data_IF_981612536590
#
_entry.id   IF_981612536590
#
_cell.length_a   1.000
_cell.length_b   1.000
_cell.length_c   1.000
_cell.angle_alpha   90.00
_cell.angle_beta   90.00
_cell.angle_gamma   90.00
#
_symmetry.space_group_name_H-M   'P 1'
#
loop_
_entity.id
_entity.type
_entity.pdbx_description
1 polymer ?
#
# COMPACT_ATOMS: atom_id res chain seq x y z
N UNK A 1 -20.07 9.94 -4.29
CA UNK A 1 -19.67 8.39 -4.33
C UNK A 1 -19.05 8.49 -3.00
N UNK A 2 -19.71 8.01 -2.22
CA UNK A 2 -19.62 7.29 -0.49
C UNK A 2 -19.55 5.86 -0.93
N UNK A 3 -17.60 5.79 -1.13
CA UNK A 3 -17.11 4.32 -1.00
C UNK A 3 -17.55 4.22 0.65
N UNK A 4 -18.12 3.19 1.07
CA UNK A 4 -17.53 2.43 2.63
C UNK A 4 -16.90 1.53 2.77
N UNK A 5 -15.53 1.23 3.00
CA UNK A 5 -14.35 0.19 3.11
C UNK A 5 -14.65 -0.35 3.86
N UNK A 6 -15.66 -0.22 5.28
CA UNK A 6 -15.17 -1.18 6.52
C UNK A 6 -16.33 -2.26 5.99
N UNK A 7 -17.17 -2.28 5.38
CA UNK A 7 -18.06 -3.24 4.62
C UNK A 7 -18.13 -4.26 3.90
N UNK A 8 -16.67 -3.59 3.13
CA UNK A 8 -16.23 -4.29 2.08
C UNK A 8 -15.27 -5.62 2.42
N UNK A 9 -14.22 -5.12 3.52
CA UNK A 9 -13.82 -6.15 4.92
C UNK A 9 -14.80 -6.96 5.21
N UNK A 10 -15.98 -6.88 5.73
CA UNK A 10 -16.71 -7.94 6.40
C UNK A 10 -17.59 -8.64 5.19
N UNK A 11 -17.76 -8.14 3.74
CA UNK A 11 -18.41 -9.04 2.70
C UNK A 11 -17.03 -10.04 2.31
N UNK A 12 -16.05 -9.90 2.29
CA UNK A 12 -14.78 -10.62 1.77
C UNK A 12 -14.30 -11.36 2.47
N UNK A 13 -14.53 -11.28 4.22
CA UNK A 13 -14.36 -12.51 5.18
C UNK A 13 -16.04 -13.20 4.87
N UNK A 14 -16.59 -12.79 4.79
CA UNK A 14 -18.32 -13.64 4.96
C UNK A 14 -18.11 -14.15 3.52
N UNK A 15 -17.73 -14.16 2.37
CA UNK A 15 -17.62 -14.32 1.19
C UNK A 15 -16.25 -15.62 1.25
N UNK A 16 -15.24 -15.66 1.82
CA UNK A 16 -14.48 -16.41 2.33
C UNK A 16 -14.82 -17.39 3.25
N UNK A 17 -15.79 -17.35 4.18
CA UNK A 17 -16.39 -18.69 5.03
C UNK A 17 -17.21 -19.56 4.18
N UNK A 18 -18.14 -18.56 3.55
CA UNK A 18 -19.15 -19.21 2.78
C UNK A 18 -18.54 -19.93 1.81
N UNK A 19 -17.52 -19.50 0.91
CA UNK A 19 -16.81 -20.39 0.25
C UNK A 19 -15.48 -21.49 0.71
N UNK A 20 -15.00 -21.41 1.80
CA UNK A 20 -14.52 -22.63 2.61
C UNK A 20 -15.28 -23.48 3.37
N UNK A 21 -16.15 -23.02 3.67
CA UNK A 21 -17.15 -23.94 4.49
C UNK A 21 -18.17 -24.82 3.44
N UNK A 22 -18.33 -24.53 2.33
CA UNK A 22 -18.83 -24.91 1.26
C UNK A 22 -20.48 -24.99 1.38
N UNK A 23 -21.43 -23.49 2.00
CA UNK A 23 -22.40 -23.31 2.49
C UNK A 23 -23.05 -23.36 1.37
N UNK A 24 -24.49 -23.93 1.33
CA UNK A 24 -25.70 -24.38 0.14
C UNK A 24 -26.33 -22.79 0.14
N UNK A 25 -26.23 -22.09 1.82
CA UNK A 25 -26.51 -21.13 2.29
C UNK A 25 -26.30 -20.41 3.20
N UNK A 26 -26.10 -19.34 2.86
CA UNK A 26 -25.59 -17.99 4.35
C UNK A 26 -26.06 -17.16 4.84
N UNK A 27 -27.09 -16.93 6.15
CA UNK A 27 -26.95 -15.81 6.60
C UNK A 27 -26.15 -14.62 7.27
N UNK A 28 -26.11 -13.99 5.81
CA UNK A 28 -25.20 -12.75 5.79
C UNK A 28 -25.14 -12.04 7.09
N UNK A 29 -25.94 -11.55 7.66
CA UNK A 29 -26.42 -10.74 8.48
C UNK A 29 -26.32 -11.25 9.70
N UNK A 30 -26.47 -12.34 9.94
CA UNK A 30 -26.38 -13.05 11.34
C UNK A 30 -24.79 -12.98 11.62
N UNK A 31 -23.73 -13.99 10.08
CA UNK A 31 -22.72 -13.87 9.97
C UNK A 31 -21.71 -12.66 10.09
N UNK A 32 -22.07 -11.21 9.51
CA UNK A 32 -21.50 -10.21 9.83
C UNK A 32 -21.72 -10.00 11.32
N UNK A 33 -23.22 -9.70 11.80
CA UNK A 33 -23.07 -9.58 13.24
C UNK A 33 -22.46 -10.58 14.25
N UNK A 34 -22.32 -11.64 13.77
CA UNK A 34 -21.40 -12.71 14.79
C UNK A 34 -20.03 -12.09 14.72
N UNK A 35 -19.38 -11.62 13.44
CA UNK A 35 -17.97 -11.12 13.30
C UNK A 35 -18.06 -9.49 14.39
N UNK A 36 -19.79 -9.24 13.96
CA UNK A 36 -19.20 -7.32 14.79
C UNK A 36 -19.45 -7.66 16.13
N UNK A 37 -19.99 -8.86 16.83
CA UNK A 37 -20.44 -8.71 18.37
C UNK A 37 -19.22 -9.46 18.71
N UNK A 38 -18.53 -10.70 18.06
CA UNK A 38 -16.73 -11.10 18.42
C UNK A 38 -15.66 -9.73 18.54
N UNK A 39 -16.03 -9.05 17.38
CA UNK A 39 -15.14 -7.75 17.92
C UNK A 39 -15.66 -6.98 18.80
N UNK A 40 -16.85 -6.89 19.36
CA UNK A 40 -17.30 -5.99 20.55
C UNK A 40 -17.00 -6.76 21.77
N UNK A 41 -16.93 -8.06 21.81
CA UNK A 41 -16.58 -9.39 22.98
C UNK A 41 -15.33 -9.27 23.04
N UNK A 42 -14.39 -9.03 22.43
CA UNK A 42 -13.01 -9.18 22.61
C UNK A 42 -12.40 -7.67 21.70
N UNK A 43 -13.25 -6.65 22.45
CA UNK A 43 -12.61 -4.99 22.18
C UNK A 43 -10.96 -5.33 21.68
N UNK A 44 -10.77 -4.42 20.83
CA UNK A 44 -9.31 -4.34 20.36
C UNK A 44 -8.63 -3.65 21.62
N UNK A 45 -7.54 -4.50 22.37
CA UNK A 45 -7.44 -3.78 23.70
C UNK A 45 -6.32 -2.33 23.42
N UNK A 46 -7.45 -1.46 24.01
CA UNK A 46 -6.60 -0.14 23.32
C UNK A 46 -4.97 0.07 24.02
N UNK A 47 -4.61 -0.85 24.25
CA UNK A 47 -3.07 -0.58 24.72
C UNK A 47 -2.16 -1.50 23.78
N UNK A 48 -2.69 -2.15 22.69
CA UNK A 48 -2.38 -2.80 21.55
C UNK A 48 -2.82 -2.46 20.49
N UNK A 49 -2.36 -1.05 19.82
CA UNK A 49 -2.35 -0.75 18.23
C UNK A 49 -2.31 -1.73 17.58
N UNK A 50 -1.75 -3.06 17.65
CA UNK A 50 -1.20 -3.87 17.43
C UNK A 50 -2.68 -4.29 16.34
N UNK A 51 -3.42 -4.57 17.34
CA UNK A 51 -4.87 -4.95 16.98
C UNK A 51 -5.85 -4.31 16.12
N UNK A 52 -5.78 -3.13 16.02
CA UNK A 52 -6.20 -2.14 14.82
C UNK A 52 -5.45 -2.21 13.71
N UNK A 53 -3.78 -2.36 13.84
CA UNK A 53 -3.82 -2.96 12.77
C UNK A 53 -3.64 -4.10 12.25
N UNK A 54 -4.01 -5.05 12.90
CA UNK A 54 -3.81 -6.55 12.87
C UNK A 54 -5.59 -6.29 11.61
N UNK A 55 -6.33 -5.67 11.68
CA UNK A 55 -7.43 -5.59 10.45
C UNK A 55 -6.64 -4.99 9.14
N UNK A 56 -5.91 -4.02 9.14
CA UNK A 56 -4.82 -4.09 8.21
C UNK A 56 -4.05 -5.10 7.55
N UNK A 57 -3.64 -5.75 8.39
CA UNK A 57 -2.82 -6.91 8.37
C UNK A 57 -3.44 -8.25 7.25
N UNK A 58 -4.50 -7.92 6.91
CA UNK A 58 -5.19 -9.48 6.04
C UNK A 58 -5.36 -9.46 4.83
N UNK A 59 -4.87 -8.16 3.98
CA UNK A 59 -4.25 -8.43 2.94
C UNK A 59 -3.73 -6.96 2.16
N UNK A 60 -4.48 -6.17 3.05
CA UNK A 60 -4.94 -4.51 2.48
C UNK A 60 -3.77 -3.71 1.92
N UNK A 61 -1.90 -4.32 2.41
CA UNK A 61 -1.30 -3.26 2.93
C UNK A 61 -0.10 -3.54 1.42
N UNK A 62 -0.74 -4.21 0.33
CA UNK A 62 0.60 -4.54 -0.29
C UNK A 62 0.05 -3.31 -1.68
N UNK A 63 -0.37 -3.48 -1.99
CA UNK A 63 -1.57 -2.58 -3.39
C UNK A 63 -2.68 -1.52 -3.18
N UNK A 64 -3.06 -1.44 -2.14
CA UNK A 64 -4.45 -0.97 -2.26
C UNK A 64 -4.64 0.93 -2.07
N UNK A 65 -3.22 1.23 -1.89
CA UNK A 65 -2.59 3.19 -2.37
C UNK A 65 -2.48 2.82 -3.85
N UNK A 66 -2.41 2.00 -4.47
CA UNK A 66 -1.62 2.09 -5.61
C UNK A 66 -2.45 2.59 -6.55
N UNK A 67 -2.85 3.70 -7.06
CA UNK A 67 -3.14 3.91 -8.76
C UNK A 67 -3.18 2.96 -9.69
N UNK A 68 -4.56 2.70 -10.26
CA UNK A 68 -4.74 2.14 -11.56
C UNK A 68 -3.52 2.09 -12.49
N UNK A 69 -3.34 3.56 -12.51
CA UNK A 69 -2.63 3.80 -13.75
C UNK A 69 -0.72 3.75 -13.50
N UNK A 70 -0.77 3.96 -11.95
CA UNK A 70 0.96 3.52 -11.91
C UNK A 70 1.23 1.83 -12.18
N UNK A 71 0.36 1.69 -11.66
CA UNK A 71 0.37 0.00 -11.36
C UNK A 71 0.93 -0.39 -12.70
N UNK A 72 0.57 -0.26 -13.99
CA UNK A 72 0.09 -0.49 -15.16
C UNK A 72 1.58 0.18 -16.00
N UNK A 73 2.20 1.85 -15.65
CA UNK A 73 3.28 2.63 -15.80
C UNK A 73 4.57 1.93 -15.23
N UNK A 74 4.29 1.42 -14.14
CA UNK A 74 5.54 0.50 -13.36
C UNK A 74 5.86 -0.78 -14.13
N UNK A 75 4.62 -1.57 -14.19
CA UNK A 75 5.08 -2.87 -15.22
C UNK A 75 5.78 -2.61 -16.52
N UNK A 76 5.04 -1.24 -17.28
CA UNK A 76 5.67 -1.39 -18.61
C UNK A 76 7.22 -1.05 -18.26
N UNK A 77 7.58 0.01 -17.58
CA UNK A 77 8.78 0.82 -17.81
C UNK A 77 9.64 -0.50 -16.38
N UNK A 78 8.86 -1.34 -15.79
CA UNK A 78 9.76 -2.07 -15.35
C UNK A 78 10.40 -3.50 -16.11
N UNK A 79 8.89 -4.03 -16.33
CA UNK A 79 9.00 -5.57 -16.73
C UNK A 79 9.40 -5.90 -18.57
N UNK A 80 8.53 -4.73 -19.14
CA UNK A 80 8.70 -4.47 -20.31
C UNK A 80 9.96 -5.34 -21.22
N UNK A 81 11.10 -4.55 -20.97
CA UNK A 81 12.45 -5.04 -21.14
C UNK A 81 12.77 -6.40 -21.18
N UNK A 82 11.61 -7.60 -20.32
CA UNK A 82 11.26 -8.86 -20.32
C UNK A 82 11.11 -9.33 -21.03
N UNK A 83 10.28 -9.29 -22.24
CA UNK A 83 8.81 -9.64 -22.76
C UNK A 83 9.64 -11.04 -23.40
N UNK A 84 10.99 -10.75 -23.98
CA UNK A 84 11.64 -12.29 -24.78
C UNK A 84 11.48 -13.18 -24.00
N UNK A 85 12.52 -13.11 -22.54
CA UNK A 85 12.38 -14.28 -21.85
C UNK A 85 11.18 -14.21 -21.21
N UNK A 86 10.01 -13.91 -20.92
CA UNK A 86 8.85 -14.07 -20.55
C UNK A 86 8.17 -15.11 -21.57
N UNK A 87 8.32 -14.92 -22.56
CA UNK A 87 7.79 -15.13 -23.95
C UNK A 87 8.48 -16.67 -23.98
N UNK A 88 9.86 -17.19 -23.50
CA UNK A 88 10.73 -17.85 -23.83
C UNK A 88 9.72 -18.82 -22.55
N UNK A 89 9.78 -18.35 -21.49
CA UNK A 89 9.21 -19.37 -20.65
C UNK A 89 7.36 -20.02 -20.19
N UNK A 90 7.35 -18.98 -21.21
CA UNK A 90 5.60 -19.41 -20.96
C UNK A 90 4.80 -19.33 -22.10
N UNK A 91 5.57 -19.20 -23.42
CA UNK A 91 4.57 -19.42 -24.98
C UNK A 91 4.29 -17.99 -25.36
N UNK A 92 4.21 -16.69 -24.33
CA UNK A 92 3.52 -15.25 -24.92
C UNK A 92 4.47 -14.19 -24.38
N UNK A 93 4.42 -13.28 -25.05
CA UNK A 93 4.64 -11.67 -24.55
C UNK A 93 4.23 -11.04 -23.21
N UNK A 94 4.76 -10.60 -22.71
CA UNK A 94 4.03 -9.70 -21.39
C UNK A 94 2.93 -8.56 -21.86
N UNK A 95 3.46 -8.14 -23.48
CA UNK A 95 2.19 -7.19 -23.98
C UNK A 95 1.12 -8.04 -24.27
N UNK A 96 1.35 -9.22 -24.31
CA UNK A 96 0.02 -9.95 -24.96
C UNK A 96 -0.97 -10.27 -23.59
N UNK A 97 -0.06 -10.66 -22.12
CA UNK A 97 -0.59 -10.45 -21.10
C UNK A 97 -0.96 -9.62 -20.69
N UNK A 98 -0.81 -8.17 -20.94
CA UNK A 98 -1.38 -7.01 -20.73
C UNK A 98 -2.72 -6.63 -21.07
N UNK A 99 -3.12 -6.95 -22.74
CA UNK A 99 -3.82 -7.24 -23.45
C UNK A 99 -4.96 -8.08 -22.73
N UNK A 100 -5.01 -9.01 -22.42
CA UNK A 100 -5.97 -9.60 -22.04
C UNK A 100 -6.23 -9.34 -20.59
N UNK A 101 -5.65 -8.66 -19.84
CA UNK A 101 -5.69 -8.45 -18.47
C UNK A 101 -6.86 -6.92 -18.87
N UNK A 102 -6.51 -6.18 -19.84
CA UNK A 102 -7.01 -4.64 -20.19
C UNK A 102 -8.45 -4.81 -20.68
N UNK A 103 -8.61 -6.02 -21.78
CA UNK A 103 -9.80 -6.26 -22.11
C UNK A 103 -10.91 -6.85 -21.00
N UNK A 104 -10.13 -7.68 -20.16
CA UNK A 104 -11.16 -7.83 -19.23
C UNK A 104 -11.25 -6.88 -18.05
N UNK A 105 -10.30 -5.76 -17.81
CA UNK A 105 -10.94 -4.71 -17.28
C UNK A 105 -12.19 -4.03 -17.94
N UNK A 106 -11.70 -3.82 -19.28
CA UNK A 106 -12.31 -2.85 -19.59
C UNK A 106 -14.03 -3.33 -20.24
N UNK A 107 -14.17 -4.74 -20.06
CA UNK A 107 -15.50 -5.61 -20.06
C UNK A 107 -16.34 -5.34 -19.33
N UNK A 108 -15.14 -5.55 -18.24
CA UNK A 108 -15.81 -5.17 -16.43
C UNK A 108 -16.48 -3.73 -16.34
N UNK A 109 -15.27 -2.77 -16.27
CA UNK A 109 -15.73 -1.86 -16.81
C UNK A 109 -16.82 -0.65 -17.11
N UNK A 110 -17.09 -1.26 -18.82
CA UNK A 110 -17.99 -1.10 -19.17
C UNK A 110 -19.81 -1.79 -19.13
N UNK A 111 -19.51 -2.41 -18.86
CA UNK A 111 -20.86 -3.24 -18.12
C UNK A 111 -20.97 -2.72 -16.86
N UNK A 112 -20.52 -2.55 -15.78
CA UNK A 112 -20.66 -1.65 -14.57
C UNK A 112 -21.28 0.01 -15.24
N UNK A 113 -20.58 0.33 -16.30
CA UNK A 113 -21.06 1.63 -16.19
C UNK A 113 -22.49 1.48 -17.04
N UNK A 114 -22.07 0.71 -17.74
CA UNK A 114 -24.04 0.29 -18.53
C UNK A 114 -25.31 0.47 -17.45
N UNK A 115 -24.55 -0.67 -16.41
CA UNK A 115 -25.85 -0.94 -15.47
C UNK A 115 -25.70 0.19 -14.68
N UNK A 116 -25.03 0.57 -14.17
CA UNK A 116 -25.35 2.50 -13.66
C UNK A 116 -25.60 3.31 -14.08
N UNK A 117 -25.72 3.76 -15.11
CA UNK A 117 -26.53 4.31 -16.22
C UNK A 117 -28.19 4.24 -16.64
N UNK A 118 -28.13 2.71 -16.19
CA UNK A 118 -29.64 1.89 -15.62
C UNK A 118 -29.76 2.27 -14.15
N UNK A 119 -29.47 2.78 -13.46
CA UNK A 119 -29.60 2.78 -12.40
C UNK A 119 -29.49 1.38 -11.14
N UNK A 120 -29.25 0.29 -12.10
CA UNK A 120 -29.36 -0.95 -11.32
C UNK A 120 -28.24 -1.30 -10.53
N UNK A 121 -27.08 -0.25 -10.43
CA UNK A 121 -26.16 -1.01 -9.65
C UNK A 121 -25.45 0.50 -9.01
N UNK A 122 -25.90 1.51 -9.59
CA UNK A 122 -25.57 2.84 -8.46
C UNK A 122 -26.96 2.88 -7.37
N UNK A 123 -27.92 2.35 -8.06
CA UNK A 123 -28.86 2.95 -6.63
C UNK A 123 -28.71 1.78 -5.46
N UNK A 124 -28.25 0.81 -4.88
CA UNK A 124 -28.19 -0.28 -4.25
C UNK A 124 -26.84 -0.48 -4.01
N UNK A 125 -25.97 0.23 -3.69
CA UNK A 125 -24.73 0.55 -2.25
C UNK A 125 -25.31 0.28 -1.75
N UNK A 126 -25.54 -1.24 -1.24
CA UNK A 126 -25.64 -1.68 0.54
C UNK A 126 -26.63 -0.42 1.10
N UNK A 127 -27.88 -0.55 0.75
CA UNK A 127 -29.03 0.43 1.16
C UNK A 127 -28.50 1.00 2.65
N UNK A 128 -27.87 2.10 2.69
CA UNK A 128 -27.91 2.77 4.06
C UNK A 128 -28.73 4.07 3.26
N UNK A 129 -29.82 3.41 3.46
CA UNK A 129 -30.81 4.72 3.34
C UNK A 129 -31.00 5.33 4.58
N UNK A 130 -30.98 6.86 4.14
CA UNK A 130 -31.00 7.94 5.13
C UNK A 130 -32.22 7.55 6.27
N UNK A 131 -32.83 6.69 6.20
CA UNK A 131 -33.81 6.48 7.31
C UNK A 131 -33.79 4.87 8.03
N UNK A 132 -32.40 4.51 8.21
CA UNK A 132 -31.89 3.64 9.03
C UNK A 132 -30.93 4.00 10.02
N UNK A 133 -30.76 4.90 11.19
CA UNK A 133 -30.24 4.72 11.83
C UNK A 133 -29.79 3.42 12.73
N UNK A 134 -30.33 2.51 12.82
CA UNK A 134 -29.86 1.25 13.32
C UNK A 134 -28.90 0.38 12.57
N UNK A 135 -27.31 0.71 12.52
CA UNK A 135 -26.93 0.02 11.70
C UNK A 135 -26.32 -1.75 11.85
N UNK A 136 -28.24 -2.01 12.51
CA UNK A 136 -27.97 -4.03 12.35
C UNK A 136 -28.61 -4.76 11.79
N UNK A 137 -29.24 -3.75 10.06
CA UNK A 137 -29.54 -4.84 9.26
C UNK A 137 -29.20 -4.70 8.14
N UNK A 138 -28.45 -5.56 7.41
CA UNK A 138 -27.91 -6.19 6.45
C UNK A 138 -29.92 -6.99 5.37
N UNK A 139 -30.24 -5.73 4.41
CA UNK A 139 -31.34 -6.76 3.65
C UNK A 139 -30.46 -7.76 3.03
N UNK A 140 -31.34 -8.17 2.30
CA UNK A 140 -30.94 -9.58 0.83
C UNK A 140 -30.72 -8.48 0.40
N UNK A 141 -30.02 -8.28 -0.52
CA UNK A 141 -30.16 -6.92 -2.05
C UNK A 141 -31.40 -7.91 -2.87
N UNK A 142 -31.77 -6.47 -3.45
CA UNK A 142 -32.63 -6.77 -4.33
C UNK A 142 -32.73 -7.92 -5.50
N UNK A 143 -33.49 -8.80 -6.32
CA UNK A 143 -32.91 -9.63 -7.03
C UNK A 143 -32.72 -8.94 -8.34
N UNK A 144 -33.07 -7.83 -8.74
CA UNK A 144 -32.32 -6.94 -9.96
C UNK A 144 -31.30 -6.12 -9.68
N UNK A 145 -30.54 -5.97 -8.56
CA UNK A 145 -29.15 -5.81 -8.12
C UNK A 145 -28.35 -7.24 -8.37
N UNK A 146 -28.72 -8.19 -7.95
CA UNK A 146 -28.40 -9.47 -7.96
C UNK A 146 -28.00 -10.23 -9.51
N UNK A 147 -28.62 -9.57 -10.04
CA UNK A 147 -28.59 -9.48 -11.70
C UNK A 147 -28.28 -8.96 -12.16
N UNK A 148 -27.88 -7.62 -11.60
CA UNK A 148 -27.06 -6.56 -12.50
C UNK A 148 -25.59 -7.15 -12.46
N UNK A 149 -25.43 -7.36 -10.69
CA UNK A 149 -23.88 -7.72 -10.58
C UNK A 149 -23.41 -9.14 -11.18
N UNK A 150 -24.27 -10.07 -11.64
CA UNK A 150 -23.96 -10.88 -12.25
C UNK A 150 -23.49 -10.63 -13.78
N UNK A 151 -24.56 -9.64 -14.28
CA UNK A 151 -24.12 -9.39 -15.54
C UNK A 151 -22.75 -8.35 -16.05
N UNK A 152 -22.43 -7.59 -14.54
CA UNK A 152 -21.51 -7.02 -14.56
C UNK A 152 -20.03 -8.04 -14.31
N UNK A 153 -20.17 -9.05 -13.32
CA UNK A 153 -18.73 -9.56 -12.95
C UNK A 153 -18.58 -11.03 -13.53
N UNK A 154 -19.65 -11.57 -14.07
CA UNK A 154 -19.54 -13.20 -14.94
C UNK A 154 -19.44 -12.88 -16.02
N UNK A 155 -18.03 -13.74 -16.67
CA UNK A 155 -17.45 -13.09 -17.65
C UNK A 155 -17.76 -14.56 -18.10
N UNK A 156 -18.09 -14.98 -20.33
CA UNK A 156 -17.71 -16.41 -20.66
C UNK A 156 -16.18 -15.60 -21.06
N UNK A 157 -15.44 -16.98 -21.20
CA UNK A 157 -13.97 -16.55 -21.74
C UNK A 157 -13.57 -16.57 -22.79
N UNK A 158 -14.59 -16.81 -23.40
CA UNK A 158 -14.74 -16.71 -24.84
C UNK A 158 -15.09 -15.41 -25.81
N UNK A 159 -15.27 -14.05 -24.71
CA UNK A 159 -15.78 -12.95 -24.72
C UNK A 159 -14.17 -11.64 -24.65
N UNK A 160 -13.22 -12.95 -23.77
CA UNK A 160 -12.02 -12.69 -23.83
C UNK A 160 -10.70 -12.36 -24.74
N UNK A 161 -10.72 -13.79 -25.70
CA UNK A 161 -9.95 -13.48 -26.60
C UNK A 161 -10.23 -14.63 -27.64
N UNK A 162 -10.53 -14.36 -28.91
CA UNK A 162 -10.31 -15.56 -29.87
C UNK A 162 -9.15 -16.66 -29.86
N UNK A 163 -8.27 -16.45 -28.86
CA UNK A 163 -7.14 -17.29 -28.81
C UNK A 163 -7.30 -17.70 -27.37
N UNK A 164 -8.19 -18.61 -27.15
CA UNK A 164 -8.60 -19.32 -25.86
C UNK A 164 -6.93 -20.25 -25.16
N UNK A 165 -5.96 -20.04 -25.66
CA UNK A 165 -4.71 -20.46 -25.69
C UNK A 165 -4.27 -19.12 -23.84
N UNK A 166 -4.18 -17.89 -24.53
CA UNK A 166 -3.57 -17.03 -23.58
C UNK A 166 -4.46 -16.35 -23.05
N UNK A 167 -5.77 -16.95 -22.83
CA UNK A 167 -6.99 -16.25 -22.26
C UNK A 167 -6.99 -17.49 -20.99
N UNK A 168 -6.67 -18.83 -21.30
CA UNK A 168 -6.68 -19.61 -20.25
C UNK A 168 -5.42 -19.70 -19.32
N UNK A 169 -4.61 -19.19 -20.25
CA UNK A 169 -3.39 -18.63 -19.33
C UNK A 169 -3.08 -17.86 -18.38
N UNK A 170 -3.74 -16.75 -18.61
CA UNK A 170 -3.77 -15.43 -18.09
C UNK A 170 -4.74 -15.71 -16.71
N UNK A 171 -5.76 -16.85 -17.01
CA UNK A 171 -6.96 -17.09 -16.05
C UNK A 171 -6.31 -17.92 -14.98
N UNK A 172 -5.14 -18.70 -15.34
CA UNK A 172 -4.48 -19.81 -14.56
C UNK A 172 -3.66 -19.06 -13.60
N UNK A 173 -3.07 -18.19 -14.00
CA UNK A 173 -2.87 -17.04 -13.11
C UNK A 173 -2.73 -15.98 -12.40
N UNK A 174 -3.97 -15.72 -12.53
CA UNK A 174 -4.62 -14.87 -11.74
C UNK A 174 -6.15 -15.42 -11.14
N UNK A 175 -6.20 -16.89 -11.21
CA UNK A 175 -7.38 -17.52 -10.60
C UNK A 175 -7.05 -18.54 -9.29
N UNK A 176 -8.16 -18.55 -9.29
CA UNK A 176 -8.86 -19.43 -8.09
C UNK A 176 -9.65 -20.15 -8.45
N UNK A 177 -9.46 -21.46 -8.51
CA UNK A 177 -10.32 -22.61 -8.76
C UNK A 177 -11.64 -22.99 -7.97
N UNK A 178 -12.59 -23.20 -8.53
CA UNK A 178 -14.31 -23.51 -7.62
C UNK A 178 -13.73 -24.74 -6.98
N UNK A 179 -13.47 -25.60 -7.39
CA UNK A 179 -12.89 -26.72 -7.09
C UNK A 179 -11.99 -26.74 -5.82
N UNK A 180 -10.81 -26.20 -5.75
CA UNK A 180 -10.02 -26.04 -5.23
C UNK A 180 -10.22 -25.35 -3.12
N UNK A 181 -9.45 -26.20 -2.05
CA UNK A 181 -9.86 -25.62 -1.20
C UNK A 181 -9.45 -24.78 -0.63
N UNK A 182 -10.72 -23.89 -0.51
CA UNK A 182 -10.03 -22.23 0.27
C UNK A 182 -9.78 -22.33 1.63
N UNK A 183 -8.21 -22.07 2.02
CA UNK A 183 -7.60 -21.97 3.25
C UNK A 183 -7.69 -20.69 3.63
N UNK A 184 -7.23 -20.49 5.22
CA UNK A 184 -7.19 -19.37 6.18
C UNK A 184 -6.06 -18.23 5.26
N UNK A 185 -4.94 -19.07 4.39
CA UNK A 185 -4.07 -17.93 3.65
C UNK A 185 -4.31 -17.20 2.35
N UNK A 186 -5.47 -17.81 2.10
CA UNK A 186 -6.41 -17.45 0.77
C UNK A 186 -6.63 -15.86 0.72
N UNK A 187 -6.49 -15.05 -0.63
CA UNK A 187 -6.42 -13.59 -0.89
C UNK A 187 -6.97 -13.09 -2.13
N UNK A 188 -7.56 -12.54 -2.14
CA UNK A 188 -8.35 -12.31 -3.43
C UNK A 188 -7.27 -11.10 -4.06
N UNK A 189 -6.52 -10.41 -3.55
CA UNK A 189 -5.30 -9.62 -4.56
C UNK A 189 -4.55 -10.50 -4.82
N UNK A 190 -4.15 -12.07 -4.75
CA UNK A 190 -3.64 -12.77 -5.22
C UNK A 190 -4.24 -13.27 -6.51
N UNK A 191 -5.60 -13.68 -6.26
CA UNK A 191 -6.52 -14.41 -6.70
C UNK A 191 -7.50 -13.17 -7.21
N UNK A 192 -7.08 -12.39 -7.82
CA UNK A 192 -9.05 -11.54 -8.52
C UNK A 192 -10.00 -12.26 -8.93
N UNK A 193 -9.51 -13.43 -9.67
CA UNK A 193 -10.77 -13.83 -10.44
C UNK A 193 -10.79 -15.37 -9.53
N UNK A 194 -12.17 -16.01 -10.17
CA UNK A 194 -12.72 -17.12 -9.65
C UNK A 194 -13.23 -17.59 -10.95
N UNK A 195 -12.30 -19.14 -11.35
CA UNK A 195 -12.38 -19.74 -12.18
C UNK A 195 -13.59 -20.63 -11.66
N UNK A 196 -14.75 -20.60 -12.39
CA UNK A 196 -16.08 -21.29 -12.15
C UNK A 196 -15.77 -22.41 -12.63
N UNK A 197 -15.82 -23.02 -14.16
CA UNK A 197 -15.83 -23.86 -14.92
C UNK A 197 -15.06 -23.39 -16.73
N UNK A 198 -14.91 -24.50 -17.10
CA UNK A 198 -13.97 -24.27 -18.66
C UNK A 198 -14.02 -22.85 -19.31
N UNK A 199 -15.66 -22.70 -19.41
CA UNK A 199 -15.87 -21.44 -20.06
C UNK A 199 -16.32 -20.34 -19.14
N UNK A 200 -16.38 -20.21 -17.95
CA UNK A 200 -17.21 -19.27 -16.92
C UNK A 200 -16.21 -18.41 -15.76
N UNK A 201 -15.68 -16.99 -16.23
CA UNK A 201 -15.24 -16.82 -14.49
C UNK A 201 -15.60 -15.77 -14.04
N UNK A 202 -15.52 -15.20 -12.45
CA UNK A 202 -16.08 -14.05 -11.81
C UNK A 202 -15.03 -13.14 -11.22
N UNK A 203 -14.87 -11.75 -11.86
CA UNK A 203 -13.84 -10.75 -11.40
C UNK A 203 -14.66 -9.82 -10.11
N UNK A 204 -13.94 -10.23 -8.60
CA UNK A 204 -15.09 -9.94 -7.41
C UNK A 204 -14.76 -8.15 -7.53
N UNK A 205 -13.90 -8.40 -8.19
CA UNK A 205 -13.01 -6.61 -7.81
C UNK A 205 -12.00 -6.34 -8.92
N UNK A 206 -12.15 -5.78 -10.64
CA UNK A 206 -11.77 -5.46 -11.82
C UNK A 206 -10.86 -4.79 -11.61
N UNK A 207 -10.34 -3.67 -10.34
CA UNK A 207 -9.40 -3.04 -9.71
C UNK A 207 -8.07 -3.64 -9.50
N UNK A 208 -8.47 -4.85 -8.92
CA UNK A 208 -7.47 -6.05 -8.30
C UNK A 208 -6.67 -6.44 -9.56
N UNK A 209 -7.41 -6.87 -10.60
CA UNK A 209 -6.37 -7.03 -11.52
C UNK A 209 -4.68 -6.57 -11.72
N UNK A 210 -5.09 -4.83 -11.97
CA UNK A 210 -4.48 -4.39 -12.35
C UNK A 210 -3.54 -3.78 -10.94
N UNK A 211 -4.10 -3.94 -9.70
CA UNK A 211 -3.20 -3.51 -8.92
C UNK A 211 -2.20 -4.61 -8.16
N UNK A 212 -2.57 -6.00 -8.30
CA UNK A 212 -1.72 -6.76 -8.58
C UNK A 212 -0.28 -7.65 -9.11
N UNK A 213 -0.46 -6.51 -10.25
CA UNK A 213 0.21 -6.80 -11.96
C UNK A 213 1.51 -6.65 -11.23
N UNK A 214 1.87 -5.39 -10.41
CA UNK A 214 3.67 -5.68 -10.19
C UNK A 214 4.08 -6.89 -9.87
N UNK A 215 3.66 -7.33 -8.65
CA UNK A 215 3.31 -8.68 -8.00
C UNK A 215 3.55 -9.83 -8.88
N UNK A 216 2.48 -9.61 -9.97
CA UNK A 216 2.09 -10.86 -10.55
C UNK A 216 3.48 -11.18 -11.44
N UNK A 217 3.66 -10.57 -12.09
CA UNK A 217 5.03 -10.23 -13.07
C UNK A 217 6.33 -10.65 -12.32
N UNK A 218 6.49 -10.07 -11.55
CA UNK A 218 7.59 -10.22 -10.69
C UNK A 218 7.71 -11.35 -10.18
N UNK A 219 6.83 -12.58 -9.71
CA UNK A 219 6.68 -13.70 -9.69
C UNK A 219 6.66 -14.97 -10.59
N UNK A 220 6.46 -14.06 -11.71
CA UNK A 220 6.11 -15.01 -12.83
C UNK A 220 7.86 -14.68 -13.63
N UNK A 221 8.30 -13.70 -13.67
CA UNK A 221 9.83 -13.41 -13.98
C UNK A 221 10.88 -14.06 -13.10
N UNK A 222 10.56 -14.43 -12.15
CA UNK A 222 11.31 -15.02 -11.08
C UNK A 222 11.72 -16.15 -11.25
N UNK A 223 10.76 -16.97 -12.42
CA UNK A 223 12.42 -18.24 -12.99
C UNK A 223 12.77 -17.95 -14.59
N UNK A 224 13.01 -16.57 -14.47
CA UNK A 224 14.18 -16.20 -15.27
C UNK A 224 15.22 -15.53 -14.81
N UNK A 225 16.38 -16.60 -14.85
CA UNK A 225 17.35 -16.20 -14.41
C UNK A 225 18.17 -14.73 -14.62
N UNK A 226 18.18 -14.19 -15.88
CA UNK A 226 18.39 -13.16 -15.99
C UNK A 226 17.94 -11.74 -15.60
N UNK A 227 16.30 -11.94 -15.24
CA UNK A 227 15.94 -11.14 -14.65
C UNK A 227 16.24 -11.02 -12.91
N UNK A 228 16.60 -12.52 -12.36
CA UNK A 228 16.84 -12.22 -11.39
C UNK A 228 18.43 -11.92 -10.97
N UNK A 229 19.28 -12.05 -11.82
CA UNK A 229 20.31 -11.14 -12.13
C UNK A 229 20.73 -9.73 -11.93
N UNK A 230 19.27 -9.11 -13.12
CA UNK A 230 19.79 -7.59 -13.74
C UNK A 230 18.50 -6.67 -12.77
N UNK A 231 17.55 -7.71 -12.15
CA UNK A 231 16.38 -6.62 -11.51
C UNK A 231 16.76 -5.77 -9.87
N UNK A 232 17.68 -5.44 -9.68
CA UNK A 232 18.54 -4.56 -8.94
C UNK A 232 18.70 -2.95 -9.81
N UNK A 233 19.45 -3.97 -10.34
CA UNK A 233 20.18 -2.35 -11.68
C UNK A 233 18.96 -2.05 -12.48
N UNK A 234 17.92 -2.73 -13.08
CA UNK A 234 16.83 -2.40 -13.64
C UNK A 234 15.87 -1.23 -13.06
N UNK A 235 15.70 -1.67 -11.76
CA UNK A 235 15.13 -0.63 -10.23
C UNK A 235 15.50 0.62 -10.27
N UNK A 236 16.94 0.78 -10.17
CA UNK A 236 17.51 1.99 -9.99
C UNK A 236 17.01 2.97 -10.67
N UNK A 237 17.38 2.92 -12.61
CA UNK A 237 16.42 4.22 -13.35
C UNK A 237 15.14 4.77 -12.85
N UNK A 238 14.37 3.52 -12.31
CA UNK A 238 13.22 4.20 -12.07
C UNK A 238 12.87 5.26 -10.84
N UNK A 239 13.77 4.88 -9.81
CA UNK A 239 13.67 5.64 -8.73
C UNK A 239 14.57 7.30 -9.36
N UNK A 240 15.58 7.08 -10.11
CA UNK A 240 16.70 8.05 -10.48
C UNK A 240 15.65 8.90 -11.35
N UNK A 241 14.98 8.58 -12.50
CA UNK A 241 14.08 9.39 -12.69
C UNK A 241 13.30 10.21 -12.16
N UNK A 242 12.36 9.78 -10.75
CA UNK A 242 11.61 10.76 -10.32
C UNK A 242 13.24 11.73 -9.51
N UNK A 243 13.56 10.98 -8.42
CA UNK A 243 14.85 12.12 -8.11
C UNK A 243 15.09 13.22 -8.73
N UNK A 244 15.75 12.76 -10.09
CA UNK A 244 16.17 14.15 -10.63
C UNK A 244 15.16 15.22 -11.09
N UNK A 245 13.99 14.84 -10.84
CA UNK A 245 12.61 16.26 -10.84
C UNK A 245 13.12 16.89 -9.88
N UNK A 246 13.38 16.67 -8.61
CA UNK A 246 14.16 17.72 -7.28
C UNK A 246 14.96 18.67 -8.02
N UNK A 247 14.42 19.64 -7.82
CA UNK A 247 15.24 20.98 -8.54
C UNK A 247 16.40 21.98 -7.37
N UNK A 248 15.96 21.60 -6.00
CA UNK A 248 16.61 22.15 -5.17
C UNK A 248 17.96 20.68 -4.66
N UNK A 249 18.22 19.93 -5.39
CA UNK A 249 19.22 19.18 -4.67
C UNK A 249 20.08 18.73 -5.85
N UNK A 250 21.35 18.21 -5.64
CA UNK A 250 21.69 17.49 -6.61
C UNK A 250 21.74 16.06 -6.84
N UNK A 251 21.50 15.20 -7.70
CA UNK A 251 21.66 13.98 -7.73
C UNK A 251 22.83 13.41 -8.37
N UNK A 252 23.77 12.72 -7.45
CA UNK A 252 24.63 11.61 -8.24
C UNK A 252 24.53 10.32 -7.85
N UNK A 253 24.86 9.51 -9.36
CA UNK A 253 24.23 7.68 -9.25
C UNK A 253 25.34 7.19 -9.29
N UNK A 254 25.14 6.11 -8.83
CA UNK A 254 26.21 5.00 -9.52
C UNK A 254 27.83 5.53 -9.01
N UNK A 255 28.25 6.05 -7.51
CA UNK A 255 29.42 6.56 -6.91
C UNK A 255 30.31 5.48 -6.53
N UNK A 256 31.21 5.29 -6.75
CA UNK A 256 32.59 4.11 -6.44
C UNK A 256 33.30 5.32 -5.88
N UNK A 257 33.78 4.34 -4.75
CA UNK A 257 34.39 4.69 -3.66
C UNK A 257 35.10 3.79 -3.02
N UNK A 258 36.44 4.01 -1.96
CA UNK A 258 37.37 3.24 -1.42
C UNK A 258 38.43 3.33 -2.13
N UNK A 259 39.62 2.98 -1.88
CA UNK A 259 41.11 2.74 -2.21
C UNK A 259 40.77 2.06 -3.62
N UNK A 260 40.42 1.27 -3.99
CA UNK A 260 40.34 0.69 -5.36
C UNK A 260 38.66 0.65 -6.08
N UNK A 261 38.04 1.54 -5.31
CA UNK A 261 36.65 1.66 -6.14
C UNK A 261 35.99 0.62 -6.46
N UNK A 262 36.07 -0.25 -4.98
CA UNK A 262 35.65 -1.55 -4.67
C UNK A 262 34.14 -1.78 -3.68
N UNK A 263 33.54 -0.41 -3.54
CA UNK A 263 32.40 0.21 -2.69
C UNK A 263 31.48 1.28 -4.00
N UNK A 264 29.87 0.70 -3.45
CA UNK A 264 29.11 1.54 -4.44
C UNK A 264 28.04 2.01 -3.73
N UNK A 265 27.79 3.45 -3.99
CA UNK A 265 26.30 4.31 -3.52
C UNK A 265 25.29 4.23 -4.76
N UNK A 266 24.27 3.16 -4.80
CA UNK A 266 23.68 3.88 -6.23
C UNK A 266 23.52 4.92 -6.25
N UNK A 267 22.94 5.70 -5.22
CA UNK A 267 22.76 7.13 -5.40
C UNK A 267 23.15 7.99 -4.23
N UNK A 268 23.43 9.48 -4.77
CA UNK A 268 23.78 10.81 -3.37
C UNK A 268 23.06 11.91 -3.86
N UNK A 269 22.04 11.92 -2.95
CA UNK A 269 20.79 13.46 -2.92
C UNK A 269 21.75 14.34 -2.25
N UNK A 270 22.10 15.38 -2.56
CA UNK A 270 23.25 16.46 -2.01
C UNK A 270 21.95 17.76 -2.19
N UNK A 271 21.77 18.16 -0.64
CA UNK A 271 21.01 19.86 -0.64
C UNK A 271 21.95 20.46 -0.29
N UNK A 272 21.79 21.37 0.18
CA UNK A 272 22.06 22.55 0.75
C UNK A 272 22.30 22.20 2.19
N UNK A 273 21.89 21.91 3.25
CA UNK A 273 21.58 21.56 4.67
C UNK A 273 21.91 19.50 4.68
N UNK A 274 21.91 18.79 4.00
CA UNK A 274 22.01 17.74 3.92
C UNK A 274 22.43 16.63 3.11
N UNK A 275 22.65 15.85 3.03
CA UNK A 275 23.06 14.55 2.24
C UNK A 275 22.20 13.19 2.31
N UNK A 276 21.78 12.83 1.65
CA UNK A 276 21.05 11.18 1.36
C UNK A 276 21.84 10.54 0.88
N UNK A 277 22.52 9.24 1.38
CA UNK A 277 22.92 7.92 0.27
C UNK A 277 20.75 7.33 0.14
N UNK A 278 21.35 6.98 -1.17
CA UNK A 278 20.12 6.77 -1.80
C UNK A 278 20.19 5.25 -2.01
N UNK A 279 19.73 4.51 -1.30
CA UNK A 279 19.74 2.78 -1.33
C UNK A 279 18.44 1.99 -1.82
N UNK A 280 18.30 1.48 -3.71
CA UNK A 280 17.46 0.94 -4.23
C UNK A 280 17.39 -0.50 -3.68
N UNK A 281 15.98 -0.91 -3.58
CA UNK A 281 16.11 -2.57 -3.19
C UNK A 281 14.84 -3.55 -3.88
N UNK A 282 15.46 -4.01 -4.35
CA UNK A 282 14.62 -4.94 -4.93
C UNK A 282 14.88 -6.41 -4.88
N UNK A 283 14.14 -6.80 -3.95
CA UNK A 283 14.18 -7.95 -3.08
C UNK A 283 12.70 -8.44 -3.76
N UNK A 284 12.46 -9.84 -4.28
CA UNK A 284 11.12 -10.15 -3.90
C UNK A 284 10.79 -10.26 -2.75
N UNK A 285 9.43 -10.41 -2.31
CA UNK A 285 8.73 -10.47 -1.19
C UNK A 285 8.90 -12.40 -0.82
N UNK A 286 8.81 -12.80 0.56
CA UNK A 286 8.57 -14.34 0.35
C UNK A 286 7.39 -14.89 0.27
N UNK A 287 7.56 -16.08 -0.30
CA UNK A 287 5.76 -16.49 -0.24
C UNK A 287 5.08 -16.29 0.87
N UNK A 288 5.81 -15.81 2.18
CA UNK A 288 5.25 -15.86 3.62
C UNK A 288 4.59 -14.58 3.22
N UNK A 289 5.23 -13.45 2.60
CA UNK A 289 5.08 -12.32 2.46
C UNK A 289 3.64 -12.02 1.96
N UNK A 290 3.36 -13.04 0.63
CA UNK A 290 2.57 -12.74 -0.17
C UNK A 290 1.25 -13.35 0.14
N UNK A 291 1.26 -14.14 1.12
CA UNK A 291 0.18 -14.86 2.20
C UNK A 291 0.23 -13.73 3.22
N UNK A 292 0.52 -12.42 3.00
CA UNK A 292 0.11 -11.36 4.43
C UNK A 292 0.58 -12.07 5.78
N UNK A 293 1.96 -12.63 6.03
CA UNK A 293 2.03 -13.30 7.14
C UNK A 293 2.94 -12.51 7.94
N UNK A 294 2.53 -11.59 9.00
CA UNK A 294 3.25 -10.69 9.37
C UNK A 294 4.58 -10.96 9.82
N UNK A 295 5.34 -11.96 10.22
CA UNK A 295 6.24 -12.74 10.76
C UNK A 295 7.11 -12.24 9.47
N UNK A 296 6.80 -12.85 8.57
CA UNK A 296 7.71 -13.15 6.98
C UNK A 296 7.75 -11.94 6.60
N UNK A 297 6.84 -11.17 6.44
CA UNK A 297 6.70 -9.08 6.25
C UNK A 297 8.04 -8.61 6.86
N UNK A 298 8.17 -8.56 8.23
CA UNK A 298 9.04 -8.42 9.12
C UNK A 298 10.30 -8.55 8.61
N UNK A 299 10.39 -10.23 8.94
CA UNK A 299 11.84 -11.08 8.45
C UNK A 299 12.41 -10.52 7.43
N UNK A 300 11.71 -10.01 6.44
CA UNK A 300 11.98 -9.71 4.53
C UNK A 300 12.37 -8.06 4.51
N UNK A 301 11.59 -7.37 5.29
CA UNK A 301 11.46 -5.90 5.22
C UNK A 301 12.92 -5.71 6.49
N UNK A 302 13.61 -6.53 7.42
CA UNK A 302 14.47 -6.60 8.11
C UNK A 302 15.55 -6.35 7.06
N UNK A 303 15.85 -7.84 6.55
CA UNK A 303 16.85 -8.03 5.86
C UNK A 303 17.24 -7.01 4.70
N UNK A 304 16.14 -6.82 4.54
CA UNK A 304 16.18 -5.80 3.13
C UNK A 304 16.83 -4.52 3.67
N UNK A 305 16.10 -3.87 4.38
CA UNK A 305 16.86 -2.23 5.34
C UNK A 305 17.81 -2.51 5.85
N UNK A 306 18.26 -3.29 6.80
CA UNK A 306 19.74 -3.66 7.30
C UNK A 306 21.30 -3.82 6.38
N UNK A 307 20.52 -4.66 5.49
CA UNK A 307 21.76 -4.32 4.21
C UNK A 307 22.02 -3.10 3.23
N UNK A 308 20.77 -2.19 3.48
CA UNK A 308 21.03 -0.95 2.94
C UNK A 308 21.91 0.14 3.54
N UNK A 309 21.15 -0.04 4.80
CA UNK A 309 21.50 0.41 6.47
C UNK A 309 22.73 0.24 6.63
N UNK A 310 23.94 -1.06 6.44
CA UNK A 310 25.18 -1.29 6.59
C UNK A 310 25.44 -0.11 5.27
N UNK A 311 24.91 -0.52 4.08
CA UNK A 311 25.79 0.07 3.06
C UNK A 311 25.66 1.48 2.97
N UNK A 312 24.93 2.21 3.71
CA UNK A 312 24.83 3.46 3.72
C UNK A 312 25.55 4.53 4.90
N UNK A 313 25.57 3.07 6.22
CA UNK A 313 26.84 3.75 7.04
C UNK A 313 28.37 3.40 6.64
N UNK A 314 28.46 2.60 5.69
CA UNK A 314 29.97 2.09 4.96
C UNK A 314 30.31 3.64 4.20
N UNK A 315 29.41 4.02 3.83
CA UNK A 315 29.56 5.30 2.83
C UNK A 315 29.66 6.73 3.83
N UNK A 316 29.22 6.73 4.30
CA UNK A 316 29.20 7.86 5.89
C UNK A 316 30.56 7.65 6.67
N UNK A 317 31.13 6.11 7.14
CA UNK A 317 31.90 6.29 7.48
C UNK A 317 33.42 6.41 6.46
N UNK A 318 33.21 5.75 5.86
CA UNK A 318 34.61 6.24 4.47
C UNK A 318 34.43 8.45 4.45
N UNK A 319 33.46 9.01 4.14
CA UNK A 319 33.43 10.34 3.90
C UNK A 319 34.10 11.15 5.60
N UNK A 320 33.99 10.45 6.46
CA UNK A 320 33.98 10.90 7.75
C UNK A 320 35.72 10.85 8.03
N UNK A 321 36.11 9.68 7.69
CA UNK A 321 37.45 9.28 7.91
C UNK A 321 38.48 9.95 6.52
N UNK A 322 37.77 10.08 5.56
CA UNK A 322 38.58 11.07 4.62
C UNK A 322 38.77 12.14 4.18
N UNK A 323 37.94 13.14 4.79
CA UNK A 323 37.83 14.42 5.38
C UNK A 323 37.57 15.33 3.89
N UNK A 324 36.10 14.45 3.14
CA UNK A 324 35.52 15.53 2.31
C UNK A 324 35.11 16.41 2.82
N UNK A 325 35.90 17.87 2.61
CA UNK A 325 35.23 18.98 3.65
C UNK A 325 34.35 19.80 3.25
N UNK A 326 33.81 19.34 1.45
CA UNK A 326 32.45 19.91 1.58
C UNK A 326 31.07 18.78 2.09
N UNK A 327 31.00 18.30 2.86
CA UNK A 327 30.23 17.09 3.40
C UNK A 327 30.50 17.23 5.34
N UNK A 328 30.81 17.80 5.99
CA UNK A 328 30.85 17.64 6.85
C UNK A 328 30.32 18.38 7.83
N UNK A 329 29.48 19.51 7.56
CA UNK A 329 28.69 20.75 8.00
C UNK A 329 27.27 20.19 7.49
N UNK A 330 26.79 19.04 6.60
CA UNK A 330 25.68 18.72 6.43
C UNK A 330 25.00 17.56 6.94
N UNK A 331 23.89 17.60 7.60
CA UNK A 331 23.73 16.19 8.26
C UNK A 331 23.49 15.20 6.83
N UNK A 332 23.87 13.77 7.34
CA UNK A 332 23.94 12.59 6.51
C UNK A 332 22.84 12.06 6.55
N UNK A 333 22.23 11.18 6.23
CA UNK A 333 20.91 10.22 6.33
C UNK A 333 20.79 9.06 4.96
N UNK A 334 20.44 8.34 5.27
CA UNK A 334 19.88 7.27 4.18
C UNK A 334 18.58 7.37 3.63
N UNK A 335 18.07 7.21 2.14
CA UNK A 335 17.20 6.88 1.83
C UNK A 335 17.11 5.71 1.06
N UNK A 336 16.08 4.84 1.54
CA UNK A 336 15.78 3.39 1.49
C UNK A 336 14.60 3.48 0.82
N UNK A 337 15.08 3.32 -0.72
CA UNK A 337 13.90 2.89 -1.77
C UNK A 337 13.66 1.24 -1.92
N UNK A 338 12.48 0.72 -1.54
CA UNK A 338 11.99 -0.68 -1.84
C UNK A 338 11.05 -0.60 -3.51
N UNK A 339 11.24 -1.69 -4.23
CA UNK A 339 10.84 -2.24 -5.02
C UNK A 339 9.15 -2.31 -4.57
N UNK A 340 8.06 -1.68 -5.28
CA UNK A 340 6.37 -1.69 -5.00
C UNK A 340 6.15 -3.26 -4.67
N UNK A 341 6.80 -4.34 -4.68
CA UNK A 341 6.37 -5.72 -3.79
C UNK A 341 6.39 -5.78 -2.24
N UNK A 342 6.57 -4.36 -1.74
CA UNK A 342 6.27 -5.01 0.13
C UNK A 342 5.15 -3.57 0.14
N UNK A 343 4.59 -4.08 1.46
CA UNK A 343 3.81 -3.31 1.77
C UNK A 343 4.09 -1.99 1.89
N UNK A 344 2.93 -0.83 2.11
CA UNK A 344 2.93 0.61 2.42
C UNK A 344 3.81 0.47 4.19
N UNK A 345 5.28 0.66 4.00
CA UNK A 345 5.86 1.15 5.37
C UNK A 345 5.59 2.05 6.20
N UNK A 346 4.34 1.83 6.71
CA UNK A 346 4.45 2.71 7.95
C UNK A 346 5.77 2.58 8.63
N UNK A 347 6.59 3.55 8.93
CA UNK A 347 7.82 3.29 9.71
C UNK A 347 7.19 3.35 10.98
N UNK A 348 6.25 3.89 11.60
CA UNK A 348 6.32 3.89 13.03
C UNK A 348 5.53 2.48 13.56
N UNK A 349 5.25 1.29 12.88
CA UNK A 349 4.43 0.57 13.16
C UNK A 349 5.46 -0.21 13.22
N UNK A 350 6.37 -0.30 12.19
CA UNK A 350 8.03 -1.24 11.70
C UNK A 350 8.90 -0.87 12.62
N UNK A 351 9.85 0.53 12.23
CA UNK A 351 10.60 0.58 13.18
C UNK A 351 10.55 0.89 14.57
N UNK A 352 9.71 0.47 15.03
CA UNK A 352 9.59 -0.18 16.53
C UNK A 352 10.07 -1.19 17.10
N UNK A 353 9.83 -2.01 15.59
CA UNK A 353 10.69 -3.36 15.77
C UNK A 353 11.49 -4.08 14.97
N UNK A 354 12.13 -3.22 14.10
CA UNK A 354 13.42 -3.06 13.38
C UNK A 354 13.97 -2.89 14.09
N UNK A 355 15.30 -4.17 14.97
CA UNK A 355 16.28 -3.28 15.59
C UNK A 355 17.28 -2.93 14.80
N UNK A 356 17.66 -1.58 14.47
CA UNK A 356 18.26 -0.64 13.39
C UNK A 356 20.23 -1.56 14.09
N UNK A 357 20.78 -1.26 13.32
CA UNK A 357 22.25 -1.60 13.77
C UNK A 357 23.23 -0.14 13.81
N UNK A 358 22.88 1.06 13.55
CA UNK A 358 23.20 1.89 12.74
C UNK A 358 22.84 3.39 13.34
N UNK A 359 23.15 4.20 13.72
CA UNK A 359 22.77 5.81 14.47
C UNK A 359 23.30 6.86 13.13
N UNK A 360 22.01 6.36 11.96
CA UNK A 360 22.30 7.32 10.97
C UNK A 360 20.71 7.99 10.64
N UNK A 361 20.59 8.87 10.64
CA UNK A 361 19.06 9.38 9.89
C UNK A 361 18.36 8.62 9.18
N UNK A 362 17.03 8.18 8.87
CA UNK A 362 16.81 6.76 7.67
C UNK A 362 15.31 7.05 7.78
N UNK A 363 14.86 7.27 6.08
CA UNK A 363 13.64 7.18 5.81
C UNK A 363 13.48 5.69 4.42
N UNK A 364 12.87 4.98 5.30
CA UNK A 364 12.31 3.94 4.07
C UNK A 364 10.83 4.01 3.53
N UNK A 365 10.74 3.74 1.68
CA UNK A 365 9.67 4.30 1.34
C UNK A 365 9.84 3.13 0.37
N UNK A 366 8.55 2.40 -0.54
CA UNK A 366 8.66 1.77 -1.52
C UNK A 366 8.22 3.14 -2.46
N UNK A 367 8.51 2.74 -3.93
CA UNK A 367 8.64 3.26 -5.39
C UNK A 367 7.04 3.79 -5.55
N UNK A 368 5.94 3.19 -5.11
CA UNK A 368 4.97 4.18 -5.22
C UNK A 368 4.39 5.27 -4.25
N UNK A 369 4.81 5.26 -2.87
CA UNK A 369 4.82 6.26 -2.23
C UNK A 369 5.87 6.78 -2.01
N UNK A 370 7.03 6.89 -2.57
CA UNK A 370 7.70 7.97 -3.73
C UNK A 370 7.29 8.74 -4.67
N UNK A 371 6.74 7.87 -5.47
CA UNK A 371 5.71 8.67 -6.79
C UNK A 371 4.91 9.31 -6.35
N UNK A 372 3.98 9.08 -5.40
CA UNK A 372 2.69 9.78 -4.46
C UNK A 372 3.12 11.24 -4.11
N UNK A 373 4.25 11.05 -3.61
CA UNK A 373 5.33 12.30 -3.16
C UNK A 373 5.63 13.09 -4.56
N UNK A 374 6.04 12.58 -5.65
CA UNK A 374 6.37 13.55 -6.46
C UNK A 374 5.05 14.51 -6.84
N UNK A 375 4.16 13.85 -7.09
CA UNK A 375 2.57 14.37 -6.59
C UNK A 375 1.77 15.82 -6.35
N UNK A 376 2.66 15.61 -4.78
CA UNK A 376 2.32 16.78 -3.82
C UNK A 376 2.76 17.87 -3.91
N UNK A 377 2.10 19.08 -3.84
CA UNK A 377 2.48 20.60 -4.13
C UNK A 377 4.05 20.47 -3.11
N UNK A 378 4.80 21.26 -3.85
CA UNK A 378 6.13 22.07 -3.16
C UNK A 378 7.34 20.66 -2.83
N UNK A 379 6.78 19.77 -3.63
CA UNK A 379 8.28 18.27 -3.90
C UNK A 379 9.15 18.90 -3.54
N UNK A 380 9.89 19.35 -3.93
CA UNK A 380 10.99 20.97 -4.35
C UNK A 380 11.17 21.00 -2.89
N UNK A 381 10.83 20.44 -2.21
CA UNK A 381 10.89 20.62 -0.49
C UNK A 381 11.63 19.17 0.20
N UNK A 382 11.80 18.35 -0.33
CA UNK A 382 12.24 16.88 -0.28
C UNK A 382 13.85 16.95 0.49
N UNK A 383 14.73 17.49 0.49
CA UNK A 383 15.31 17.85 1.81
C UNK A 383 15.20 18.34 3.24
N UNK A 384 13.86 19.20 3.27
CA UNK A 384 13.68 19.76 4.18
C UNK A 384 12.80 18.68 4.85
N UNK A 385 11.84 18.08 4.01
CA UNK A 385 10.91 16.82 4.30
C UNK A 385 11.48 15.67 5.56
N UNK A 386 12.85 15.15 4.50
CA UNK A 386 13.73 13.92 4.88
C UNK A 386 14.31 14.48 6.40
N UNK A 387 14.92 15.59 6.67
CA UNK A 387 15.13 16.16 7.86
C UNK A 387 14.35 16.35 8.91
N UNK A 388 12.87 16.72 8.27
CA UNK A 388 11.46 16.76 9.29
C UNK A 388 11.45 15.46 9.75
N UNK A 389 11.14 14.00 8.69
CA UNK A 389 10.95 13.16 9.00
C UNK A 389 11.93 12.09 9.87
N UNK A 390 12.99 12.81 9.97
CA UNK A 390 14.09 11.90 10.71
C UNK A 390 14.12 12.53 12.42
N UNK A 391 13.73 13.50 12.30
CA UNK A 391 13.22 13.89 13.53
C UNK A 391 12.40 13.34 14.79
N UNK A 392 12.77 12.74 15.71
CA UNK A 392 11.70 12.28 17.28
C UNK A 392 10.37 12.95 16.64
N UNK A 393 8.92 12.50 16.11
CA UNK A 393 7.88 13.01 16.35
C UNK A 393 7.06 12.34 16.43
N UNK A 394 5.64 12.78 17.49
CA UNK A 394 4.84 11.74 17.78
C UNK A 394 3.83 11.66 16.77
N UNK A 395 3.60 12.05 15.03
CA UNK A 395 2.68 11.39 14.31
C UNK A 395 3.47 10.05 13.57
N UNK A 396 2.17 9.53 13.24
CA UNK A 396 1.79 7.99 12.57
C UNK A 396 1.18 8.46 11.91
N UNK A 397 1.53 8.36 10.38
CA UNK A 397 0.90 8.20 9.32
C UNK A 397 0.77 7.23 8.59
N UNK A 398 -0.48 7.06 7.58
CA UNK A 398 -0.58 5.50 7.05
C UNK A 398 0.40 5.11 5.97
N UNK A 399 0.58 6.54 5.51
CA UNK A 399 1.65 6.16 4.16
C UNK A 399 2.17 7.62 4.45
N UNK A 400 3.73 7.96 3.80
CA UNK A 400 4.34 9.29 3.14
C UNK A 400 3.70 10.21 2.83
N UNK A 401 2.58 9.81 1.68
CA UNK A 401 1.58 11.41 1.53
C UNK A 401 0.92 11.88 2.63
N UNK A 402 0.06 11.12 3.55
CA UNK A 402 0.09 11.88 4.66
C UNK A 402 1.00 12.19 5.92
N UNK A 403 2.17 11.70 5.49
CA UNK A 403 3.03 12.64 6.27
C UNK A 403 3.74 13.97 5.71
N UNK A 404 3.49 14.08 4.28
CA UNK A 404 3.99 15.30 3.66
C UNK A 404 3.03 16.14 4.09
N UNK A 405 1.50 15.71 3.84
CA UNK A 405 0.87 16.53 4.42
C UNK A 405 0.57 17.71 5.57
N UNK A 406 1.45 16.80 6.72
CA UNK A 406 1.94 17.24 8.18
C UNK A 406 2.99 17.95 7.93
N UNK A 407 3.85 17.94 6.77
CA UNK A 407 5.33 18.79 6.91
C UNK A 407 4.57 19.99 6.41
N UNK A 408 3.83 19.82 5.49
CA UNK A 408 3.79 21.17 4.51
C UNK A 408 2.91 21.89 5.14
N UNK A 409 1.51 21.63 6.01
CA UNK A 409 1.25 21.96 6.89
C UNK A 409 1.65 23.15 8.38
N UNK A 410 2.56 22.18 9.12
CA UNK A 410 3.88 22.96 10.03
C UNK A 410 5.10 23.71 9.36
N UNK A 411 4.99 23.85 8.09
CA UNK A 411 5.75 24.68 7.28
C UNK A 411 5.02 26.00 7.18
N UNK A 412 3.69 25.63 7.04
CA UNK A 412 2.94 26.77 6.63
C UNK A 412 1.92 27.35 8.09
N UNK A 413 2.08 26.69 8.69
CA UNK A 413 1.72 27.34 10.51
C UNK A 413 2.49 26.70 11.45
N UNK A 414 3.66 27.34 11.53
CA UNK A 414 4.17 27.10 12.59
C UNK A 414 4.20 26.72 13.44
N UNK A 415 3.07 28.41 14.81
CA UNK A 415 2.58 27.86 15.48
C UNK A 415 2.29 26.70 15.99
N UNK A 416 1.68 25.65 15.08
CA UNK A 416 0.96 24.48 15.29
C UNK A 416 1.92 23.71 15.97
N UNK A 417 3.30 23.90 15.61
CA UNK A 417 4.69 22.97 15.75
C UNK A 417 4.36 22.66 17.82
N UNK A 418 3.60 23.92 18.25
CA UNK A 418 4.11 23.71 20.14
C UNK A 418 2.74 22.63 20.47
N UNK A 419 1.93 22.05 19.34
CA UNK A 419 1.26 21.01 20.14
C UNK A 419 1.95 19.44 19.41
N UNK A 420 2.18 19.30 18.41
CA UNK A 420 3.33 18.32 18.03
C UNK A 420 4.36 18.38 19.21
N UNK A 421 5.34 19.47 19.61
CA UNK A 421 6.28 19.02 21.12
C UNK A 421 5.32 19.04 22.26
N UNK A 422 4.06 19.18 22.56
CA UNK A 422 3.71 19.07 23.45
C UNK A 422 2.99 17.45 23.53
N UNK A 423 2.73 16.74 23.03
CA UNK A 423 2.57 15.51 22.63
C UNK A 423 3.90 14.67 22.49
N UNK A 424 4.92 15.35 22.14
CA UNK A 424 6.11 14.45 21.93
C UNK A 424 6.51 14.54 23.75
N UNK A 425 6.68 15.22 24.32
CA UNK A 425 6.47 15.62 25.67
C UNK A 425 5.79 15.09 26.93
N UNK A 426 4.59 14.80 26.65
CA UNK A 426 3.88 13.78 27.29
C UNK A 426 3.86 12.08 26.99
N UNK A 427 4.44 12.39 25.90
CA UNK A 427 4.74 10.54 25.24
C UNK A 427 3.00 10.20 24.45
N UNK A 428 2.59 10.98 24.04
CA UNK A 428 1.17 10.76 23.20
C UNK A 428 1.58 10.72 21.69
N UNK A 429 0.94 10.15 21.22
CA UNK A 429 1.00 9.46 19.96
C UNK A 429 -0.33 10.37 18.58
N UNK A 430 0.36 10.98 17.61
CA UNK A 430 -0.46 11.64 16.73
C UNK A 430 -0.84 10.52 15.92
N UNK A 431 -2.10 9.77 15.49
CA UNK A 431 -2.40 8.98 14.51
C UNK A 431 -3.20 9.82 13.31
N UNK A 432 -2.89 9.10 11.94
CA UNK A 432 -3.75 10.16 10.87
C UNK A 432 -3.82 9.31 9.86
N UNK A 433 -5.11 9.47 9.54
CA UNK A 433 -5.78 7.88 8.95
C UNK A 433 -5.58 8.42 6.75
N UNK A 434 -6.03 7.51 5.99
CA UNK A 434 -5.61 8.19 4.84
C UNK A 434 -6.80 9.15 4.46
N UNK A 435 -7.16 9.81 3.13
CA UNK A 435 -7.62 10.74 2.67
C UNK A 435 -7.67 12.40 3.54
N UNK A 436 -6.15 12.41 4.39
CA UNK A 436 -5.86 13.41 5.02
C UNK A 436 -6.17 14.53 4.02
N UNK A 437 -6.66 15.85 4.10
CA UNK A 437 -6.37 16.98 2.78
C UNK A 437 -6.14 17.93 3.47
N UNK A 438 -5.69 19.52 3.57
CA UNK A 438 -5.14 20.16 4.20
C UNK A 438 -6.00 21.22 4.65
N UNK A 439 -7.64 21.19 3.80
CA UNK A 439 -8.37 21.86 4.27
C UNK A 439 -9.53 21.02 5.58
N UNK A 440 -9.19 19.60 6.35
CA UNK A 440 -9.56 18.81 7.32
C UNK A 440 -8.96 19.50 8.57
N UNK A 441 -7.61 19.91 8.47
CA UNK A 441 -6.59 20.47 9.50
C UNK A 441 -7.20 21.47 10.61
N UNK A 442 -8.03 21.96 10.69
CA UNK A 442 -8.51 23.26 11.68
C UNK A 442 -9.33 22.86 12.80
N UNK A 443 -10.32 21.61 12.20
CA UNK A 443 -11.10 20.81 12.76
C UNK A 443 -10.65 20.11 13.40
N UNK A 444 -9.80 19.18 13.12
CA UNK A 444 -8.48 18.21 13.94
C UNK A 444 -7.39 18.72 14.93
N UNK A 445 -6.82 19.75 14.62
CA UNK A 445 -6.36 20.85 15.54
C UNK A 445 -6.98 21.00 16.79
N UNK A 446 -8.38 21.33 16.79
CA UNK A 446 -9.17 21.50 17.95
C UNK A 446 -9.46 20.15 18.75
N UNK A 447 -9.43 19.08 18.05
CA UNK A 447 -8.99 18.13 18.42
C UNK A 447 -7.87 17.98 19.69
N UNK A 448 -6.82 17.76 19.06
CA UNK A 448 -5.79 18.14 19.79
C UNK A 448 -5.46 18.92 20.68
N UNK A 449 -5.95 20.17 20.90
CA UNK A 449 -5.66 20.79 21.42
C UNK A 449 -6.96 21.26 23.12
N UNK A 450 -7.86 20.07 22.72
CA UNK A 450 -8.52 19.44 24.01
C UNK A 450 -8.13 18.10 24.55
N UNK A 451 -7.06 17.88 23.80
CA UNK A 451 -6.29 16.75 24.52
C UNK A 451 -5.76 16.71 25.06
N UNK A 452 -4.67 17.99 25.35
CA UNK A 452 -3.70 18.35 25.77
C UNK A 452 -2.91 17.85 26.99
N UNK A 453 -4.01 17.81 28.04
CA UNK A 453 -4.19 17.48 29.53
C UNK A 453 -4.25 15.49 29.71
N UNK A 454 -3.88 15.11 28.39
CA UNK A 454 -4.37 13.11 28.47
C UNK A 454 -2.70 12.75 28.01
N UNK A 455 -2.43 11.31 28.27
CA UNK A 455 -1.98 10.35 27.65
C UNK A 455 -3.08 10.13 26.57
N UNK A 456 -2.98 10.65 25.29
CA UNK A 456 -4.32 9.85 24.54
C UNK A 456 -3.27 9.53 22.97
N UNK A 457 -4.16 9.05 22.30
CA UNK A 457 -3.56 8.20 21.03
C UNK A 457 -5.16 9.23 20.44
N UNK A 458 -4.41 10.15 19.36
CA UNK A 458 -5.41 11.03 18.94
C UNK A 458 -5.29 10.64 17.60
N UNK A 459 -6.58 9.55 17.32
CA UNK A 459 -6.85 9.36 15.97
C UNK A 459 -7.25 10.29 15.13
N UNK A 460 -7.07 11.00 14.14
CA UNK A 460 -7.49 12.06 13.35
C UNK A 460 -7.75 11.41 11.46
N UNK A 461 -8.60 10.73 11.32
CA UNK A 461 -9.11 9.96 10.63
C UNK A 461 -10.26 10.72 9.55
N UNK A 462 -10.44 10.38 8.55
CA UNK A 462 -11.56 10.70 7.95
C UNK A 462 -13.25 10.07 8.16
N UNK A 463 -13.14 9.64 9.67
CA UNK A 463 -13.91 9.24 10.72
C UNK A 463 -15.22 10.16 10.31
N UNK A 464 -16.21 10.16 9.50
CA UNK A 464 -17.65 11.03 9.83
C UNK A 464 -17.34 12.00 11.06
N UNK A 465 -17.39 13.00 10.82
CA UNK A 465 -17.32 13.86 11.97
C UNK A 465 -18.82 14.11 13.14
N UNK A 466 -18.44 13.58 14.32
CA UNK A 466 -19.50 13.79 15.00
C UNK A 466 -19.33 12.09 15.98
N UNK A 467 -19.74 11.11 15.53
CA UNK A 467 -19.59 9.29 15.93
C UNK A 467 -17.93 9.23 17.03
N UNK A 468 -17.10 9.97 16.40
CA UNK A 468 -15.83 8.94 16.96
C UNK A 468 -15.16 9.44 18.67
N UNK A 469 -16.20 10.80 18.74
CA UNK A 469 -16.18 11.63 19.39
C UNK A 469 -17.59 11.30 21.19
N UNK A 470 -17.96 10.62 20.57
CA UNK A 470 -19.16 10.07 21.52
C UNK A 470 -18.69 8.41 21.97
N UNK A 471 -17.90 7.97 21.31
CA UNK A 471 -17.35 6.54 21.79
C UNK A 471 -16.10 6.33 22.67
N UNK A 472 -16.00 7.96 22.89
CA UNK A 472 -14.79 7.92 23.51
C UNK A 472 -14.98 9.03 25.03
N UNK A 473 -16.16 9.41 25.09
CA UNK A 473 -17.30 9.59 26.41
C UNK A 473 -17.75 8.85 26.95
N UNK A 474 -18.11 7.76 26.11
CA UNK A 474 -19.41 6.75 27.06
C UNK A 474 -17.95 5.57 27.28
N UNK A 475 -16.54 5.91 27.33
CA UNK A 475 -15.84 5.13 27.84
C UNK A 475 -15.11 5.72 29.25
N UNK A 476 -15.36 6.92 29.20
CA UNK A 476 -15.37 7.47 30.55
C UNK A 476 -16.48 7.20 31.41
N UNK A 477 -17.67 6.91 31.05
CA UNK A 477 -18.58 6.95 32.44
C UNK A 477 -18.74 5.30 32.77
#
# INVERSE_FOLDING_TARGET
>A
MHFNPERQYECATVLKQVLSEKMESADIVKMVRAIKDQRKRNPPDTRNLKHAFRYLDEGFVLTNSIEIGDATEYCVDRYLNYDEQFKGCYGFSITTFFDVMNKIFNIAYERMRNEAEKGSILNTAIYSDGEAPDLGVIKKPPKEYIEAWKRVYILNKSELSEDRLKTNFFVENYSFRSTEQINEDFRFQNNPILDLDEDTIVIAFPYLLIRALPSRLGDMLSASKEYNDLKGKDFEPLVFELLRKIKTGKLQVNKRYGPDGNYEVDGILEFDESIWFVECKSRPPSEGTHKGKMRYIRRDLERTVLDAEEQAKRANDYIQEFGLMNYEKKKIGALIILDGLYPQLNENVWNEKIEWKYDIPKVVMNYFELKDLFRQENFDEMGKYLNWRTKKNPIVCLDEKDYWVWFTYLQKYPENQVLVDQALASGSIIITGSQFEQKDLPERLEILEKAKNQKVVIAIGAFSGKKTLSALRDKQR
#
